data_IF_961195484877
#
_entry.id   IF_961195484877
#
_cell.length_a   1.000
_cell.length_b   1.000
_cell.length_c   1.000
_cell.angle_alpha   90.00
_cell.angle_beta   90.00
_cell.angle_gamma   90.00
#
_symmetry.space_group_name_H-M   'P 1'
#
loop_
_entity.id
_entity.type
_entity.pdbx_description
1 polymer ?
#
# COMPACT_ATOMS: atom_id res chain seq x y z
N UNK A 1 -10.21 -14.53 7.71
CA UNK A 1 -9.30 -13.92 8.14
C UNK A 1 -9.77 -11.78 8.81
N UNK A 2 -9.74 -11.97 9.98
CA UNK A 2 -9.87 -10.70 10.46
C UNK A 2 -8.13 -9.68 10.43
N UNK A 3 -8.22 -8.39 9.69
CA UNK A 3 -7.29 -7.60 9.78
C UNK A 3 -7.85 -6.78 10.73
N UNK A 4 -6.42 -6.02 12.03
CA UNK A 4 -6.62 -5.46 12.33
C UNK A 4 -6.48 -3.82 11.82
N UNK A 5 -6.34 -2.88 12.74
CA UNK A 5 -6.52 -1.24 12.12
C UNK A 5 -4.57 -1.47 12.02
N UNK A 6 -3.73 -1.49 12.76
CA UNK A 6 -2.28 -1.73 12.92
C UNK A 6 -1.92 -2.50 11.48
N UNK A 7 -2.77 -3.57 11.37
CA UNK A 7 -1.88 -4.47 10.38
C UNK A 7 -1.89 -3.83 8.72
N UNK A 8 -3.17 -2.80 8.78
CA UNK A 8 -3.39 -2.07 7.35
C UNK A 8 -2.91 -1.38 7.41
N UNK A 9 -2.74 -0.74 8.48
CA UNK A 9 -1.67 0.28 8.07
C UNK A 9 -0.15 -0.16 8.09
N UNK A 10 -0.01 -0.78 8.34
CA UNK A 10 1.25 -1.60 8.12
C UNK A 10 1.38 -2.60 6.85
N UNK A 11 0.37 -2.85 5.93
CA UNK A 11 0.39 -3.05 4.49
C UNK A 11 0.14 -2.04 3.81
N UNK A 12 -0.47 -0.98 4.60
CA UNK A 12 -0.60 0.60 3.52
C UNK A 12 0.76 1.04 3.30
N UNK A 13 1.88 0.99 4.24
CA UNK A 13 2.93 1.40 4.27
C UNK A 13 3.71 0.44 3.35
N UNK A 14 3.88 -0.66 3.60
CA UNK A 14 4.48 -2.07 2.90
C UNK A 14 4.44 -1.33 1.25
N UNK A 15 3.08 -1.26 0.84
CA UNK A 15 2.79 -1.05 -0.90
C UNK A 15 3.01 0.64 -1.11
N UNK A 16 3.02 0.97 -0.20
CA UNK A 16 3.98 2.76 -0.67
C UNK A 16 5.36 2.51 -0.98
N UNK A 17 6.01 1.77 0.01
CA UNK A 17 7.20 1.71 -0.36
C UNK A 17 7.47 0.59 -1.20
N UNK A 18 7.33 -0.36 -1.85
CA UNK A 18 6.97 -0.79 -2.99
C UNK A 18 7.00 -0.06 -4.10
N UNK A 19 6.22 0.75 -4.01
CA UNK A 19 5.52 1.60 -5.24
C UNK A 19 6.69 2.69 -5.33
N UNK A 20 7.47 2.99 -4.40
CA UNK A 20 8.52 3.74 -4.68
C UNK A 20 9.41 3.93 -6.33
N UNK A 21 9.65 2.02 -6.46
CA UNK A 21 10.22 1.67 -7.90
C UNK A 21 9.16 2.17 -8.93
N UNK A 22 8.04 2.38 -9.06
CA UNK A 22 7.28 1.78 -10.24
C UNK A 22 7.75 3.40 -10.59
N UNK A 23 7.90 2.96 -12.35
CA UNK A 23 9.07 3.27 -13.20
C UNK A 23 10.78 3.90 -13.43
N UNK A 24 11.10 3.37 -11.96
CA UNK A 24 12.58 3.53 -11.82
C UNK A 24 13.09 2.17 -13.24
N UNK A 25 13.93 2.73 -13.89
CA UNK A 25 15.20 1.63 -14.42
C UNK A 25 15.79 0.76 -13.82
N UNK A 26 16.23 1.16 -12.83
CA UNK A 26 17.22 -0.01 -11.86
C UNK A 26 16.39 -0.65 -10.88
N UNK A 27 16.00 -1.42 -10.34
CA UNK A 27 15.41 -1.81 -9.59
C UNK A 27 16.13 -2.60 -8.45
N UNK A 28 15.93 -2.72 -7.27
CA UNK A 28 17.14 -3.74 -6.16
C UNK A 28 16.73 -4.95 -6.84
N UNK A 29 17.48 -5.98 -6.57
CA UNK A 29 17.63 -7.35 -6.64
C UNK A 29 16.41 -7.32 -5.54
N UNK A 30 15.70 -8.06 -5.47
CA UNK A 30 14.45 -8.90 -5.22
C UNK A 30 13.50 -7.60 -4.70
N UNK A 31 13.42 -6.50 -5.26
CA UNK A 31 12.59 -5.57 -4.96
C UNK A 31 11.10 -6.03 -6.09
N UNK A 32 9.98 -5.76 -5.82
CA UNK A 32 9.01 -5.98 -6.28
C UNK A 32 8.61 -5.32 -7.72
N UNK A 33 8.24 -5.73 -8.82
CA UNK A 33 8.41 -4.32 -9.89
C UNK A 33 6.58 -4.40 -9.73
N UNK A 34 6.26 -2.75 -9.77
CA UNK A 34 4.83 -2.31 -9.96
C UNK A 34 4.35 -2.28 -11.02
N UNK A 35 3.45 -3.14 -10.74
CA UNK A 35 1.89 -3.35 -11.79
C UNK A 35 0.62 -1.98 -11.69
N UNK A 36 0.27 -2.04 -12.60
CA UNK A 36 -1.02 -1.24 -12.42
C UNK A 36 -2.14 -1.31 -11.52
N UNK A 37 -2.12 -3.10 -11.86
CA UNK A 37 -3.39 -3.69 -11.09
C UNK A 37 -2.90 -3.11 -9.41
N UNK A 38 -1.49 -3.12 -9.24
CA UNK A 38 -0.92 -2.54 -7.28
C UNK A 38 -2.18 -1.32 -7.57
N UNK A 39 -1.97 -0.70 -8.09
CA UNK A 39 -2.44 0.35 -7.36
C UNK A 39 -3.94 0.83 -7.64
N UNK A 40 -5.04 -0.31 -8.04
CA UNK A 40 -5.49 -0.54 -7.68
C UNK A 40 -5.83 -1.44 -6.54
N UNK A 41 -5.15 -2.05 -5.92
CA UNK A 41 -5.14 -2.89 -4.55
C UNK A 41 -5.33 -1.80 -3.56
N UNK A 42 -4.13 -0.63 -4.25
CA UNK A 42 -3.55 0.29 -2.75
C UNK A 42 -4.62 0.94 -2.95
N UNK A 43 -5.39 1.22 -3.31
CA UNK A 43 -6.63 2.36 -3.20
C UNK A 43 -7.77 1.40 -2.64
N UNK A 44 -7.96 0.07 -3.12
CA UNK A 44 -9.11 -0.46 -2.21
C UNK A 44 -8.81 -0.81 -0.38
N UNK A 45 -7.40 -0.57 -0.27
CA UNK A 45 -6.79 -0.84 1.16
C UNK A 45 -7.24 0.52 1.68
N UNK A 46 -6.86 1.59 0.84
CA UNK A 46 -7.05 3.30 1.43
C UNK A 46 -8.63 3.11 1.52
N UNK A 47 -9.46 2.92 0.77
CA UNK A 47 -10.58 3.46 1.34
C UNK A 47 -11.11 2.10 2.19
N UNK A 48 -10.58 1.25 2.44
CA UNK A 48 -10.96 0.29 3.02
C UNK A 48 -10.72 0.53 4.97
N UNK A 49 -9.51 1.15 4.85
CA UNK A 49 -9.11 2.18 5.82
C UNK A 49 -9.86 3.35 6.19
N UNK A 50 -10.26 4.28 5.25
CA UNK A 50 -11.41 5.30 5.20
C UNK A 50 -12.50 5.08 5.60
N UNK A 51 -12.43 3.64 5.21
CA UNK A 51 -14.42 3.21 5.68
C UNK A 51 -14.58 2.76 6.98
N UNK A 52 -13.52 2.10 7.64
CA UNK A 52 -13.63 1.28 9.04
C UNK A 52 -12.59 1.44 9.99
N UNK A 53 -11.86 3.18 9.83
CA UNK A 53 -11.16 3.26 10.79
C UNK A 53 -10.94 5.16 10.06
N UNK A 54 -11.86 5.72 10.05
CA UNK A 54 -11.98 7.14 9.95
C UNK A 54 -10.87 8.36 10.45
N UNK A 55 -10.60 7.80 11.69
CA UNK A 55 -9.43 9.11 12.44
C UNK A 55 -7.45 8.35 12.07
N UNK A 56 -7.71 7.40 11.50
CA UNK A 56 -6.34 7.39 10.71
C UNK A 56 -6.06 7.85 9.28
N UNK A 57 -4.87 8.73 9.98
CA UNK A 57 -4.30 9.88 9.27
C UNK A 57 -3.88 9.16 7.62
N UNK A 58 -3.87 9.82 6.56
CA UNK A 58 -3.01 9.46 5.42
C UNK A 58 -1.95 9.16 5.40
N UNK A 59 -1.56 8.55 3.96
CA UNK A 59 -0.14 8.13 4.00
C UNK A 59 0.46 9.34 3.36
N UNK A 60 1.55 9.54 3.97
CA UNK A 60 2.96 11.25 3.50
C UNK A 60 3.65 10.03 2.90
#
# INVERSE_FOLDING_TARGET
MKINRDELILLRGILYTKRMYKGMKHIPHGAVIWEDWMDESLDRVNNYIKENYPDTPDWK
#
